data_IF_117014735522
#
_entry.id   IF_117014735522
#
_cell.length_a   1.000
_cell.length_b   1.000
_cell.length_c   1.000
_cell.angle_alpha   90.00
_cell.angle_beta   90.00
_cell.angle_gamma   90.00
#
_symmetry.space_group_name_H-M   'P 1'
#
loop_
_entity.id
_entity.type
_entity.pdbx_description
1 polymer ?
#
# COMPACT_ATOMS: atom_id res chain seq x y z
N UNK A 1 25.09 -14.05 14.80
CA UNK A 1 25.18 -12.30 14.09
C UNK A 1 25.63 -12.26 13.00
N UNK A 2 24.48 -12.92 11.82
CA UNK A 2 24.83 -12.74 10.59
C UNK A 2 24.22 -11.39 9.98
N UNK A 3 25.20 -10.16 9.67
CA UNK A 3 25.24 -9.15 9.00
C UNK A 3 24.89 -8.99 7.22
N UNK A 4 23.36 -9.57 7.36
CA UNK A 4 22.91 -9.44 5.35
C UNK A 4 23.23 -7.82 5.02
N UNK A 5 24.13 -8.19 3.94
CA UNK A 5 24.81 -6.81 3.17
C UNK A 5 23.40 -6.23 2.43
N UNK A 6 22.92 -5.14 2.95
CA UNK A 6 21.91 -3.98 2.13
C UNK A 6 22.63 -3.89 0.79
N UNK A 7 22.48 -4.72 -0.14
CA UNK A 7 23.17 -4.44 -1.65
C UNK A 7 22.58 -2.87 -1.65
N UNK A 8 23.88 -1.98 -2.21
CA UNK A 8 23.51 -0.18 -2.73
C UNK A 8 23.03 -0.40 -4.01
N UNK A 9 21.59 0.07 -4.18
CA UNK A 9 20.86 -0.32 -4.96
C UNK A 9 21.52 1.41 -6.19
N UNK A 10 22.05 1.09 -7.16
CA UNK A 10 22.82 1.54 -8.10
C UNK A 10 21.68 3.07 -8.50
N UNK A 11 22.58 4.40 -8.13
CA UNK A 11 22.35 5.43 -9.05
C UNK A 11 22.56 5.42 -10.06
N UNK A 12 21.40 4.81 -10.85
CA UNK A 12 21.15 4.56 -11.99
C UNK A 12 20.42 6.17 -12.89
N UNK A 13 21.09 7.11 -12.91
CA UNK A 13 20.90 8.25 -13.94
C UNK A 13 19.87 8.17 -15.35
N UNK A 14 18.85 8.25 -15.35
CA UNK A 14 17.74 8.22 -16.64
C UNK A 14 18.20 9.36 -17.20
N UNK A 15 18.76 8.64 -18.77
CA UNK A 15 18.86 9.02 -19.52
C UNK A 15 17.72 8.67 -20.65
N UNK A 16 16.55 10.02 -21.13
CA UNK A 16 15.47 9.80 -22.27
C UNK A 16 15.54 8.90 -23.36
N UNK A 17 15.15 7.73 -23.85
CA UNK A 17 15.07 7.41 -25.26
C UNK A 17 14.28 6.39 -25.39
N UNK A 18 13.09 6.94 -26.18
CA UNK A 18 12.61 7.13 -27.33
C UNK A 18 13.24 5.22 -28.06
N UNK A 19 11.88 4.57 -27.77
CA UNK A 19 11.95 3.40 -28.93
C UNK A 19 10.30 2.68 -28.32
N UNK A 20 9.59 3.53 -27.91
CA UNK A 20 8.12 2.82 -27.94
C UNK A 20 6.73 2.31 -29.04
N UNK A 21 7.49 3.02 -30.07
CA UNK A 21 6.78 2.86 -31.27
C UNK A 21 7.00 1.45 -31.83
N UNK A 22 7.68 0.88 -32.13
CA UNK A 22 7.64 -0.23 -33.02
C UNK A 22 7.19 -1.86 -32.80
N UNK A 23 6.99 -2.31 -31.32
CA UNK A 23 6.99 -2.81 -31.13
C UNK A 23 5.09 -3.49 -30.89
N UNK A 24 4.33 -2.69 -31.39
CA UNK A 24 2.70 -2.85 -31.19
C UNK A 24 2.64 -3.07 -32.72
N UNK A 25 3.80 -2.97 -33.68
CA UNK A 25 3.55 -3.02 -34.67
C UNK A 25 4.36 -4.51 -35.68
N UNK A 26 4.65 -5.36 -35.24
CA UNK A 26 5.99 -6.33 -35.77
C UNK A 26 5.67 -7.80 -35.16
N UNK A 27 4.48 -8.08 -34.20
CA UNK A 27 4.20 -9.10 -34.09
C UNK A 27 2.65 -9.83 -34.28
N UNK A 28 2.28 -9.30 -35.53
CA UNK A 28 0.82 -9.74 -36.24
C UNK A 28 1.23 -10.93 -36.91
N UNK A 29 2.19 -11.45 -37.34
CA UNK A 29 1.99 -13.32 -37.98
C UNK A 29 3.14 -14.25 -37.46
N UNK A 30 3.25 -14.19 -36.42
CA UNK A 30 3.45 -15.40 -35.46
C UNK A 30 2.58 -15.56 -33.94
N UNK A 31 1.28 -14.85 -34.21
CA UNK A 31 0.82 -14.98 -32.51
C UNK A 31 -0.29 -15.45 -32.83
N UNK A 32 -0.18 -16.73 -33.54
CA UNK A 32 -1.66 -17.37 -34.15
C UNK A 32 -1.86 -19.26 -33.15
N UNK A 33 -0.48 -19.52 -32.57
CA UNK A 33 -0.54 -21.05 -31.64
C UNK A 33 0.36 -21.04 -30.45
N UNK A 34 0.70 -19.90 -29.56
CA UNK A 34 0.99 -20.02 -28.15
C UNK A 34 -0.17 -19.38 -27.44
N UNK A 35 -0.74 -21.32 -27.66
CA UNK A 35 -1.79 -20.80 -26.59
C UNK A 35 -1.24 -21.18 -25.14
N UNK A 36 -1.81 -19.71 -24.80
CA UNK A 36 -1.89 -20.38 -22.84
C UNK A 36 -2.74 -21.54 -22.57
N UNK A 37 -2.27 -22.10 -22.78
CA UNK A 37 -2.91 -23.93 -22.28
C UNK A 37 -1.71 -24.00 -20.71
N UNK A 38 -1.87 -22.80 -19.85
CA UNK A 38 -1.93 -23.15 -18.45
C UNK A 38 -2.92 -24.38 -18.14
N UNK A 39 -2.55 -25.44 -18.08
CA UNK A 39 -3.27 -26.93 -17.37
C UNK A 39 -4.35 -25.79 -16.26
N UNK A 40 -5.66 -25.92 -16.39
CA UNK A 40 -6.22 -26.17 -15.58
C UNK A 40 -6.21 -27.37 -14.96
N UNK A 41 -5.16 -27.82 -14.12
CA UNK A 41 -4.87 -28.81 -13.14
C UNK A 41 -6.75 -28.90 -12.26
N UNK A 42 -7.35 -29.86 -12.56
CA UNK A 42 -8.38 -29.72 -11.66
C UNK A 42 -8.45 -30.13 -10.02
N UNK A 43 -8.21 -28.94 -9.43
CA UNK A 43 -8.51 -29.24 -7.94
C UNK A 43 -10.07 -29.40 -7.68
N UNK A 44 -10.23 -30.59 -7.42
CA UNK A 44 -11.36 -31.22 -6.98
C UNK A 44 -11.05 -30.43 -5.17
N UNK A 45 -12.20 -29.82 -5.17
CA UNK A 45 -12.54 -29.07 -3.67
C UNK A 45 -14.26 -29.28 -3.79
N UNK A 46 -14.69 -29.29 -2.67
CA UNK A 46 -16.06 -29.88 -2.15
C UNK A 46 -16.65 -28.59 -1.82
N UNK A 47 -18.29 -28.80 -2.32
CA UNK A 47 -18.83 -27.79 -1.97
C UNK A 47 -19.26 -27.26 -0.13
N UNK A 48 -19.07 -26.31 -0.15
CA UNK A 48 -19.54 -25.67 1.37
C UNK A 48 -20.82 -25.47 1.65
N UNK A 49 -21.77 -25.90 1.85
CA UNK A 49 -23.10 -25.41 2.33
C UNK A 49 -22.75 -23.78 2.66
N UNK A 50 -23.30 -22.87 2.39
CA UNK A 50 -23.82 -21.72 3.51
C UNK A 50 -25.09 -21.31 3.29
N UNK A 51 -25.48 -21.12 4.63
CA UNK A 51 -27.36 -20.99 5.10
C UNK A 51 -27.38 -19.91 4.73
N UNK A 52 -28.55 -19.48 4.11
CA UNK A 52 -29.13 -18.41 3.81
C UNK A 52 -29.79 -17.71 5.10
N UNK A 53 -29.50 -16.48 5.22
CA UNK A 53 -29.74 -15.54 6.06
C UNK A 53 -30.20 -14.64 5.75
N UNK A 54 -31.72 -14.52 5.90
CA UNK A 54 -32.70 -13.24 5.15
C UNK A 54 -32.52 -11.94 6.31
N UNK A 55 -32.32 -10.57 5.57
CA UNK A 55 -33.70 -9.66 6.16
C UNK A 55 -32.98 -8.61 7.38
N UNK A 56 -32.51 -7.17 6.07
CA UNK A 56 -32.77 -6.11 7.32
C UNK A 56 -33.38 -5.14 6.72
N UNK A 57 -34.62 -4.38 7.49
CA UNK A 57 -35.48 -3.56 6.85
C UNK A 57 -34.93 -2.43 7.09
N UNK A 58 -35.46 -1.58 6.21
CA UNK A 58 -35.89 -0.24 5.76
C UNK A 58 -36.28 0.35 7.46
N UNK A 59 -35.43 1.41 7.80
CA UNK A 59 -36.09 2.53 8.89
C UNK A 59 -35.62 3.68 8.31
N UNK A 60 -36.93 5.13 7.88
CA UNK A 60 -36.55 6.29 7.81
C UNK A 60 -36.90 6.61 9.08
N UNK A 61 -36.28 7.92 9.66
CA UNK A 61 -36.43 8.74 10.71
C UNK A 61 -35.66 10.13 10.49
N UNK A 62 -36.52 11.20 10.39
CA UNK A 62 -35.82 12.36 10.69
C UNK A 62 -36.10 13.28 12.16
N UNK A 63 -35.32 13.97 12.85
CA UNK A 63 -35.32 15.13 13.15
C UNK A 63 -34.47 15.99 13.14
N UNK A 64 -34.43 17.36 13.57
CA UNK A 64 -33.59 18.17 13.67
C UNK A 64 -33.43 18.49 15.40
N UNK A 65 -32.36 19.09 15.53
CA UNK A 65 -32.38 19.85 16.96
C UNK A 65 -30.52 20.25 16.64
N UNK A 66 -30.72 22.17 16.42
CA UNK A 66 -29.39 22.40 17.16
C UNK A 66 -29.68 22.87 18.28
N UNK A 67 -28.59 23.03 19.18
CA UNK A 67 -28.02 24.58 20.05
C UNK A 67 -26.79 24.96 19.80
N UNK A 68 -26.82 26.17 20.30
CA UNK A 68 -25.60 27.49 20.05
C UNK A 68 -24.58 26.46 21.20
N UNK A 69 -23.57 26.89 19.81
CA UNK A 69 -22.27 26.62 20.76
C UNK A 69 -21.87 27.89 22.01
N UNK A 70 -21.58 28.08 23.14
CA UNK A 70 -21.50 29.48 23.75
C UNK A 70 -19.16 29.24 23.97
N UNK A 71 -19.23 30.44 23.18
CA UNK A 71 -17.80 30.76 23.59
C UNK A 71 -16.93 30.51 24.58
N UNK A 72 -16.46 29.30 24.71
CA UNK A 72 -15.74 29.48 25.91
C UNK A 72 -14.15 29.88 25.89
N UNK A 73 -13.71 30.91 27.22
CA UNK A 73 -12.64 31.11 27.19
C UNK A 73 -11.19 30.54 27.15
N UNK A 74 -10.42 29.88 26.42
CA UNK A 74 -9.60 28.64 26.65
C UNK A 74 -8.59 29.31 27.37
N UNK A 75 -8.91 29.39 28.69
CA UNK A 75 -7.31 29.44 29.29
C UNK A 75 -5.73 28.94 28.79
N UNK A 76 -5.29 29.72 28.59
CA UNK A 76 -3.86 28.54 28.08
C UNK A 76 -2.90 28.75 29.15
N UNK A 77 -3.00 27.49 30.17
CA UNK A 77 -2.43 27.36 30.63
C UNK A 77 -0.74 27.04 30.93
N UNK A 78 0.11 27.78 31.28
CA UNK A 78 1.30 27.60 31.09
C UNK A 78 1.98 26.77 31.71
N UNK A 79 2.97 25.94 30.68
CA UNK A 79 4.20 24.63 30.67
C UNK A 79 4.24 23.99 31.97
N UNK A 80 2.99 22.93 31.60
CA UNK A 80 3.24 21.52 32.12
C UNK A 80 4.50 20.73 31.41
N UNK A 81 5.33 20.48 32.08
CA UNK A 81 6.29 19.58 31.98
C UNK A 81 5.64 18.08 31.43
N UNK A 82 6.03 18.07 30.10
CA UNK A 82 5.47 16.84 29.35
C UNK A 82 5.72 15.40 30.70
N UNK A 83 4.63 15.06 30.74
CA UNK A 83 4.45 14.10 31.35
C UNK A 83 4.74 12.40 30.95
N UNK A 84 5.61 11.90 31.91
CA UNK A 84 6.06 10.34 31.71
C UNK A 84 4.40 9.48 30.36
N UNK A 85 3.34 9.86 31.12
CA UNK A 85 2.10 9.70 30.91
C UNK A 85 1.83 10.05 28.87
N UNK A 86 2.65 11.18 28.87
CA UNK A 86 2.53 11.42 27.33
C UNK A 86 3.32 10.81 26.01
N UNK A 87 4.28 10.79 26.86
CA UNK A 87 5.45 10.04 26.20
C UNK A 87 5.25 8.75 25.90
N UNK A 88 4.21 7.74 26.98
CA UNK A 88 4.43 6.47 26.57
C UNK A 88 3.38 6.28 25.23
N UNK A 89 2.04 7.12 25.45
CA UNK A 89 1.07 7.21 24.65
C UNK A 89 1.40 7.06 23.30
N UNK A 90 2.82 8.39 22.92
CA UNK A 90 3.17 8.45 22.02
C UNK A 90 3.78 7.04 21.36
N UNK A 91 4.51 6.29 22.04
CA UNK A 91 5.38 5.43 21.99
C UNK A 91 4.77 4.51 21.83
N UNK A 92 3.63 3.92 22.34
CA UNK A 92 2.34 2.87 21.84
C UNK A 92 1.89 3.35 20.49
N UNK A 93 1.45 5.01 20.35
CA UNK A 93 1.08 4.88 18.85
C UNK A 93 1.99 3.99 17.83
N UNK A 94 3.43 4.92 18.12
CA UNK A 94 4.49 4.76 17.01
C UNK A 94 4.45 3.23 17.06
N UNK A 95 4.39 2.51 17.91
CA UNK A 95 4.66 1.12 17.72
C UNK A 95 3.27 0.14 16.84
N UNK A 96 2.19 0.66 17.21
CA UNK A 96 1.51 0.33 16.63
C UNK A 96 1.52 0.87 14.64
N UNK A 97 1.93 1.94 14.63
CA UNK A 97 2.58 2.51 13.30
C UNK A 97 3.34 1.61 12.59
N UNK A 98 4.53 1.06 13.42
CA UNK A 98 5.49 0.59 12.42
C UNK A 98 4.80 -0.87 12.34
N UNK A 99 3.90 -1.85 13.42
CA UNK A 99 3.67 -2.74 12.64
C UNK A 99 2.49 -2.96 11.04
N UNK A 100 1.79 -1.52 11.30
CA UNK A 100 0.73 -1.34 10.17
C UNK A 100 2.04 -1.35 8.84
N UNK A 101 3.30 -0.53 9.14
CA UNK A 101 4.02 -0.10 8.40
C UNK A 101 4.68 -1.57 7.55
N UNK A 102 5.24 -2.87 8.48
CA UNK A 102 5.61 -4.12 8.78
C UNK A 102 4.51 -4.90 7.31
N UNK A 103 3.27 -4.56 7.71
CA UNK A 103 2.32 -5.53 7.20
C UNK A 103 2.35 -5.14 5.22
N UNK A 104 2.12 -3.55 5.58
CA UNK A 104 2.36 -2.55 4.51
C UNK A 104 3.33 -2.96 3.26
N UNK A 105 4.34 -2.95 3.71
CA UNK A 105 6.01 -2.93 3.13
C UNK A 105 5.42 -4.56 2.49
N UNK A 106 5.23 -5.81 3.68
CA UNK A 106 5.28 -7.20 2.86
C UNK A 106 4.12 -7.13 1.68
N UNK A 107 3.22 -6.24 1.68
CA UNK A 107 2.39 -6.20 0.41
C UNK A 107 3.04 -5.67 -0.69
N UNK A 108 3.47 -4.51 -0.55
CA UNK A 108 4.07 -3.45 -1.77
C UNK A 108 4.81 -3.96 -1.96
N UNK A 109 5.98 -5.05 -1.63
CA UNK A 109 6.83 -5.50 -2.04
C UNK A 109 6.69 -6.50 -2.98
N UNK A 110 6.02 -7.21 -2.89
CA UNK A 110 5.38 -7.78 -4.11
C UNK A 110 4.53 -7.46 -5.77
N UNK A 111 3.83 -5.77 -4.89
CA UNK A 111 3.80 -5.03 -6.29
C UNK A 111 4.76 -4.30 -6.85
N UNK A 112 5.96 -4.12 -6.20
CA UNK A 112 6.96 -3.60 -6.24
C UNK A 112 8.33 -4.57 -7.66
N UNK A 113 8.18 -5.85 -7.11
CA UNK A 113 8.60 -7.22 -7.95
C UNK A 113 7.42 -7.29 -9.38
N UNK A 114 6.15 -7.03 -8.98
CA UNK A 114 5.82 -7.04 -10.43
C UNK A 114 5.69 -5.89 -11.29
N UNK A 115 6.24 -4.88 -10.91
CA UNK A 115 6.41 -3.56 -11.59
C UNK A 115 7.53 -3.74 -12.20
N UNK A 116 8.55 -4.09 -11.47
CA UNK A 116 9.99 -4.55 -11.87
C UNK A 116 9.90 -5.44 -12.72
N UNK A 117 9.44 -6.93 -12.85
CA UNK A 117 8.88 -7.82 -14.06
C UNK A 117 8.65 -6.63 -15.41
N UNK A 118 7.82 -5.74 -15.41
CA UNK A 118 7.04 -5.01 -16.13
C UNK A 118 8.33 -4.51 -16.91
N UNK A 119 9.17 -3.87 -15.99
CA UNK A 119 10.26 -2.58 -16.61
C UNK A 119 10.92 -3.21 -17.01
N UNK A 120 11.92 -4.94 -16.66
CA UNK A 120 13.00 -5.81 -17.40
C UNK A 120 12.55 -6.00 -18.73
N UNK A 121 10.84 -5.99 -18.79
CA UNK A 121 10.49 -7.04 -20.05
C UNK A 121 10.19 -5.86 -20.80
N UNK A 122 10.10 -4.52 -20.44
CA UNK A 122 9.81 -3.58 -21.58
C UNK A 122 11.40 -2.79 -22.00
N UNK A 123 12.54 -2.61 -21.25
CA UNK A 123 13.65 -3.01 -21.16
C UNK A 123 14.67 -4.22 -22.31
N UNK A 124 13.55 -5.24 -22.69
CA UNK A 124 14.63 -6.60 -23.09
C UNK A 124 15.31 -6.99 -21.94
N UNK A 125 15.24 -7.00 -20.65
CA UNK A 125 15.97 -7.49 -20.09
C UNK A 125 15.65 -9.08 -19.35
N UNK A 126 14.18 -9.23 -19.95
CA UNK A 126 13.55 -10.47 -19.62
C UNK A 126 12.72 -11.07 -20.94
N UNK A 127 12.22 -12.08 -21.11
CA UNK A 127 11.54 -12.75 -21.65
C UNK A 127 10.02 -12.19 -21.10
N UNK A 128 9.10 -12.87 -22.09
CA UNK A 128 7.26 -13.06 -21.46
C UNK A 128 7.64 -14.13 -20.88
N UNK A 129 7.98 -15.10 -21.20
CA UNK A 129 7.91 -16.30 -20.07
C UNK A 129 8.70 -15.92 -19.18
N UNK A 130 9.78 -15.29 -18.89
CA UNK A 130 10.10 -14.84 -17.12
C UNK A 130 9.35 -13.81 -16.60
N UNK A 131 8.65 -13.13 -17.29
CA UNK A 131 7.83 -11.95 -16.72
C UNK A 131 6.58 -12.59 -16.37
N UNK A 132 6.31 -13.75 -16.91
CA UNK A 132 5.11 -14.30 -16.87
C UNK A 132 4.97 -15.29 -15.65
N UNK A 133 6.28 -15.86 -15.04
CA UNK A 133 7.09 -16.55 -14.15
C UNK A 133 6.80 -15.62 -12.57
N UNK A 134 7.49 -14.31 -12.73
CA UNK A 134 6.83 -13.09 -11.71
C UNK A 134 5.65 -13.03 -11.74
N UNK A 135 5.15 -12.72 -12.52
CA UNK A 135 3.57 -12.56 -12.29
C UNK A 135 2.86 -13.43 -11.46
N UNK A 136 2.86 -14.67 -12.15
CA UNK A 136 2.56 -15.82 -11.13
C UNK A 136 3.01 -15.62 -9.56
N UNK A 137 4.32 -15.35 -9.37
CA UNK A 137 4.94 -15.53 -8.51
C UNK A 137 4.36 -14.34 -7.21
N UNK A 138 4.53 -13.32 -7.68
CA UNK A 138 3.71 -12.01 -6.93
C UNK A 138 2.62 -12.02 -6.55
N UNK A 139 1.59 -13.10 -7.64
CA UNK A 139 -0.24 -12.73 -7.20
C UNK A 139 -0.30 -14.13 -6.31
N UNK A 140 0.87 -15.07 -5.67
CA UNK A 140 0.72 -15.98 -4.69
C UNK A 140 0.44 -15.17 -3.70
N UNK A 141 -0.23 -15.11 -2.73
CA UNK A 141 -1.06 -14.41 -1.46
C UNK A 141 -0.98 -13.03 -1.18
N UNK A 142 -1.37 -12.70 -2.40
CA UNK A 142 -1.01 -11.43 -2.94
C UNK A 142 -2.81 -10.53 -1.83
N UNK A 143 -3.61 -11.09 -1.74
CA UNK A 143 -4.88 -10.51 -1.73
C UNK A 143 -4.45 -11.18 0.36
N UNK A 144 -4.10 -12.20 0.71
CA UNK A 144 -3.86 -12.40 2.13
C UNK A 144 -3.08 -11.09 2.75
N UNK A 145 -2.33 -10.95 1.91
CA UNK A 145 -1.22 -9.87 2.48
C UNK A 145 -2.04 -8.35 2.10
N UNK A 146 -2.27 -8.12 1.69
CA UNK A 146 -3.27 -6.80 1.40
C UNK A 146 -4.48 -6.49 2.58
N UNK A 147 -5.06 -7.99 2.52
CA UNK A 147 -5.58 -8.59 3.53
C UNK A 147 -5.26 -7.87 5.16
N UNK A 148 -4.22 -8.48 5.02
CA UNK A 148 -3.46 -8.08 6.58
C UNK A 148 -3.00 -6.64 6.71
N UNK A 149 -2.80 -5.91 5.70
CA UNK A 149 -2.35 -4.99 5.90
C UNK A 149 -3.96 -3.79 6.31
N UNK A 150 -5.07 -4.54 5.73
CA UNK A 150 -6.07 -3.61 5.51
C UNK A 150 -6.73 -3.72 7.22
N UNK A 151 -6.36 -4.85 7.84
CA UNK A 151 -7.11 -5.50 8.92
C UNK A 151 -5.85 -4.64 10.25
N UNK A 152 -4.74 -4.39 10.21
CA UNK A 152 -4.05 -3.69 11.10
C UNK A 152 -4.27 -2.01 10.94
N UNK A 153 -4.20 -1.63 9.35
CA UNK A 153 -4.78 0.17 9.24
C UNK A 153 -6.25 0.58 10.19
N UNK A 154 -6.90 -0.71 9.65
CA UNK A 154 -8.59 -0.70 10.57
C UNK A 154 -8.33 -0.56 11.94
N UNK A 155 -7.81 -1.45 12.50
CA UNK A 155 -7.11 -1.18 13.85
C UNK A 155 -6.52 -0.36 14.50
N UNK A 156 -5.50 0.80 13.59
CA UNK A 156 -4.81 1.75 13.90
C UNK A 156 -5.95 2.58 14.14
N UNK A 157 -6.88 2.81 13.11
CA UNK A 157 -7.63 4.02 12.68
C UNK A 157 -9.04 4.01 14.07
N UNK A 158 -9.28 2.71 15.02
CA UNK A 158 -9.96 2.92 15.88
C UNK A 158 -9.31 3.00 17.08
N UNK A 159 -7.90 2.95 17.42
CA UNK A 159 -7.81 3.37 18.24
C UNK A 159 -7.83 4.72 18.41
N UNK A 160 -7.87 4.51 19.68
CA UNK A 160 -7.87 5.92 20.84
C UNK A 160 -6.91 6.52 21.57
N UNK A 161 -5.51 5.52 20.98
CA UNK A 161 -4.34 6.48 21.50
C UNK A 161 -3.69 7.48 20.44
N UNK A 162 -3.57 8.51 21.33
CA UNK A 162 -2.79 9.72 20.82
C UNK A 162 -1.52 10.29 21.06
N UNK A 163 -0.81 10.85 20.31
CA UNK A 163 0.61 11.62 20.12
C UNK A 163 -0.38 13.18 20.08
N UNK A 164 0.63 13.90 21.15
CA UNK A 164 0.32 15.61 21.20
C UNK A 164 0.55 15.80 19.55
N UNK A 165 -0.22 16.74 18.76
CA UNK A 165 0.15 17.07 16.96
C UNK A 165 0.78 18.43 18.02
N UNK A 166 2.12 18.48 17.25
CA UNK A 166 3.20 19.85 16.88
C UNK A 166 2.68 20.57 16.05
N UNK A 167 1.44 21.05 15.81
CA UNK A 167 1.34 22.52 14.60
C UNK A 167 1.46 23.12 15.17
N UNK A 168 2.43 23.07 16.22
CA UNK A 168 2.65 24.99 16.92
C UNK A 168 4.26 24.91 16.58
N UNK A 169 4.56 25.68 15.76
CA UNK A 169 6.06 25.84 15.19
C UNK A 169 7.11 26.20 16.28
N UNK A 170 7.16 25.40 17.50
CA UNK A 170 8.32 25.64 17.89
C UNK A 170 9.80 24.92 17.18
N UNK A 171 10.52 26.07 16.90
CA UNK A 171 11.53 25.71 16.42
C UNK A 171 12.73 24.74 17.65
N UNK A 172 12.54 24.92 18.48
CA UNK A 172 13.53 24.28 19.48
C UNK A 172 12.69 22.94 20.50
N UNK A 173 11.58 21.95 19.83
CA UNK A 173 11.02 20.49 20.01
C UNK A 173 12.44 19.91 20.36
N UNK A 174 13.01 19.44 21.31
CA UNK A 174 14.07 18.49 21.44
C UNK A 174 14.11 17.83 22.65
N UNK A 175 13.11 17.84 23.00
CA UNK A 175 12.56 16.91 24.40
C UNK A 175 12.24 15.43 23.82
N UNK A 176 12.30 14.09 24.47
CA UNK A 176 12.05 12.83 24.00
C UNK A 176 10.63 13.13 23.67
N UNK A 177 9.18 13.34 23.77
CA UNK A 177 7.99 13.91 23.71
C UNK A 177 7.99 14.11 21.59
N UNK A 178 8.52 15.11 21.90
CA UNK A 178 8.60 16.24 20.45
C UNK A 178 9.71 14.72 19.37
N UNK A 179 10.52 14.32 19.63
CA UNK A 179 11.02 13.10 18.76
C UNK A 179 10.31 12.33 18.76
N UNK A 180 8.98 11.82 19.34
CA UNK A 180 8.32 10.98 19.28
C UNK A 180 7.40 11.19 18.43
N UNK A 181 6.89 12.66 18.50
CA UNK A 181 5.91 13.23 17.75
C UNK A 181 6.19 13.22 16.51
N UNK A 182 7.47 13.59 16.67
CA UNK A 182 8.34 13.45 14.30
C UNK A 182 8.14 12.30 14.27
N UNK A 183 8.77 11.43 14.58
CA UNK A 183 8.49 9.68 14.38
C UNK A 183 7.39 9.50 14.05
N UNK A 184 5.97 9.60 15.26
CA UNK A 184 4.37 9.43 14.78
C UNK A 184 4.15 10.20 13.55
N UNK A 185 4.34 11.52 13.64
CA UNK A 185 4.40 12.03 11.84
C UNK A 185 4.32 11.61 11.16
N UNK A 186 5.78 11.24 11.20
CA UNK A 186 6.74 10.51 9.82
C UNK A 186 5.68 9.19 9.62
N UNK A 187 5.74 8.40 10.46
CA UNK A 187 4.62 7.37 10.16
C UNK A 187 3.43 7.19 9.26
N UNK A 188 2.77 8.45 9.76
CA UNK A 188 1.41 8.78 9.45
C UNK A 188 1.45 9.11 8.41
N UNK A 189 2.38 10.36 7.22
CA UNK A 189 3.00 9.82 6.27
C UNK A 189 3.17 8.82 5.49
N UNK A 190 3.60 8.38 5.86
CA UNK A 190 4.41 7.19 4.96
C UNK A 190 3.04 6.08 5.15
N UNK A 191 2.16 5.70 5.79
CA UNK A 191 0.65 4.51 6.08
C UNK A 191 -0.11 5.89 4.82
N UNK A 192 -0.18 6.50 5.11
CA UNK A 192 -0.96 7.57 3.71
C UNK A 192 -0.39 6.99 2.56
N UNK A 193 0.74 7.05 2.55
CA UNK A 193 1.41 6.45 1.04
C UNK A 193 1.26 5.60 0.74
N UNK A 194 1.23 4.65 1.92
CA UNK A 194 0.74 3.25 1.43
C UNK A 194 -0.62 2.62 1.01
N UNK A 195 -1.69 3.03 1.80
CA UNK A 195 -2.32 3.06 1.48
C UNK A 195 -3.03 3.16 0.15
N UNK A 196 -2.34 4.46 -0.28
CA UNK A 196 -2.65 5.14 -1.78
C UNK A 196 -1.98 3.60 -2.60
N UNK A 197 -0.86 3.04 -2.30
CA UNK A 197 -0.27 1.98 -3.45
C UNK A 197 -1.02 0.72 -2.87
N UNK A 198 -1.44 0.84 -1.78
CA UNK A 198 -2.56 -0.85 -1.47
C UNK A 198 -3.66 -0.70 -2.49
N UNK A 199 -4.18 0.50 -2.62
CA UNK A 199 -5.48 0.53 -3.19
C UNK A 199 -5.12 0.38 -4.63
N UNK A 200 -4.33 1.22 -5.17
CA UNK A 200 -4.11 0.27 -6.57
C UNK A 200 -3.94 -0.86 -6.59
N UNK A 201 -2.68 -1.31 -5.99
CA UNK A 201 -2.31 -2.94 -6.14
C UNK A 201 -3.10 -4.19 -5.87
N UNK A 202 -4.26 -3.34 -5.11
CA UNK A 202 -5.39 -4.36 -4.92
C UNK A 202 -6.70 -4.57 -5.99
N UNK A 203 -6.84 -3.11 -6.90
CA UNK A 203 -7.08 -3.33 -7.91
C UNK A 203 -6.73 -3.92 -8.94
N UNK A 204 -5.35 -3.97 -9.17
CA UNK A 204 -4.67 -4.78 -9.98
C UNK A 204 -5.15 -6.50 -9.60
N UNK A 205 -4.87 -6.87 -8.23
CA UNK A 205 -4.90 -8.10 -7.93
C UNK A 205 -6.39 -8.47 -8.78
N UNK A 206 -7.38 -7.64 -8.40
CA UNK A 206 -8.57 -8.23 -9.07
C UNK A 206 -9.09 -7.95 -10.39
N UNK A 207 -8.26 -7.46 -11.43
CA UNK A 207 -7.98 -7.55 -12.65
C UNK A 207 -7.17 -8.70 -13.04
N UNK A 208 -6.40 -8.98 -12.30
CA UNK A 208 -5.42 -10.02 -12.96
C UNK A 208 -6.66 -11.49 -12.38
N UNK A 209 -7.63 -11.48 -11.80
CA UNK A 209 -8.86 -12.76 -11.14
C UNK A 209 -10.09 -12.32 -12.19
N UNK A 210 -10.42 -11.53 -12.99
CA UNK A 210 -11.18 -11.45 -13.69
C UNK A 210 -10.88 -11.83 -15.08
N UNK A 211 -9.09 -11.41 -15.32
CA UNK A 211 -8.69 -12.18 -16.37
C UNK A 211 -8.59 -13.39 -16.91
N UNK A 212 -8.17 -13.88 -16.06
CA UNK A 212 -7.87 -15.60 -14.96
C UNK A 212 -9.25 -16.13 -15.30
N UNK A 213 -10.41 -15.34 -14.80
CA UNK A 213 -12.03 -15.80 -14.47
C UNK A 213 -12.61 -15.78 -16.19
N UNK A 214 -12.00 -15.44 -17.14
CA UNK A 214 -12.08 -15.35 -18.68
C UNK A 214 -13.36 -14.06 -18.53
N UNK A 215 -13.83 -13.19 -17.78
CA UNK A 215 -14.69 -11.88 -17.40
C UNK A 215 -13.98 -10.90 -18.38
N UNK A 216 -12.73 -10.69 -18.60
CA UNK A 216 -12.33 -9.67 -19.32
C UNK A 216 -11.64 -9.92 -20.37
N UNK A 217 -11.44 -9.43 -21.96
CA UNK A 217 -10.46 -9.78 -22.88
C UNK A 217 -9.35 -9.45 -22.55
N UNK A 218 -8.29 -10.16 -23.16
CA UNK A 218 -6.76 -9.65 -22.93
C UNK A 218 -6.53 -8.38 -23.67
N UNK A 219 -7.22 -7.92 -24.53
CA UNK A 219 -6.76 -6.13 -25.01
C UNK A 219 -7.41 -5.41 -23.90
N UNK A 220 -8.50 -5.38 -23.39
CA UNK A 220 -9.23 -5.11 -21.45
C UNK A 220 -8.03 -5.06 -20.82
N UNK A 221 -7.19 -6.76 -20.43
CA UNK A 221 -6.79 -6.35 -19.48
C UNK A 221 -5.68 -5.86 -19.84
N UNK A 222 -5.24 -5.73 -20.74
CA UNK A 222 -3.45 -5.06 -21.33
C UNK A 222 -3.76 -3.77 -20.59
N UNK A 223 -4.81 -3.33 -21.08
CA UNK A 223 -5.25 -1.47 -21.11
C UNK A 223 -4.89 -0.93 -19.27
N UNK A 224 -5.99 -1.99 -19.10
CA UNK A 224 -5.85 -1.96 -17.56
C UNK A 224 -4.52 -1.97 -16.71
N UNK A 225 -4.00 -2.62 -16.64
CA UNK A 225 -2.08 -3.45 -16.53
C UNK A 225 -1.06 -2.29 -16.98
N UNK A 226 -1.47 -1.34 -17.86
CA UNK A 226 -0.83 -0.08 -18.43
C UNK A 226 -0.54 0.87 -17.52
N UNK A 227 -1.76 1.03 -17.59
CA UNK A 227 -2.18 2.23 -16.54
C UNK A 227 -1.88 1.84 -14.75
N UNK A 228 -2.63 1.03 -14.60
CA UNK A 228 -1.86 0.45 -13.35
C UNK A 228 -0.94 0.49 -13.02
N UNK A 229 0.45 0.15 -13.88
CA UNK A 229 1.90 0.08 -13.60
C UNK A 229 2.14 1.45 -13.53
N UNK A 230 2.12 2.23 -14.56
CA UNK A 230 2.63 3.10 -14.69
C UNK A 230 2.28 4.46 -13.09
N UNK A 231 0.95 4.34 -13.02
CA UNK A 231 0.38 5.22 -11.84
C UNK A 231 1.09 3.83 -10.42
N UNK A 232 1.14 2.68 -10.47
CA UNK A 232 1.54 2.03 -8.73
C UNK A 232 3.47 2.24 -9.15
N UNK A 233 3.80 2.38 -10.12
CA UNK A 233 5.53 3.12 -9.79
C UNK A 233 5.78 4.42 -9.46
N UNK A 234 4.93 5.42 -9.65
CA UNK A 234 4.86 6.70 -8.81
C UNK A 234 4.09 6.40 -7.42
N UNK A 235 3.25 5.66 -7.16
CA UNK A 235 2.92 5.36 -5.60
C UNK A 235 3.79 4.88 -4.86
N UNK A 236 4.52 3.88 -5.28
CA UNK A 236 5.37 3.18 -5.10
C UNK A 236 6.69 4.15 -4.45
N UNK A 237 7.23 4.82 -5.37
CA UNK A 237 8.03 6.01 -5.10
C UNK A 237 8.52 6.65 -4.22
N UNK A 238 6.66 6.92 -4.17
CA UNK A 238 6.36 8.09 -3.27
C UNK A 238 6.49 7.57 -1.73
N UNK A 239 5.92 5.66 -1.61
CA UNK A 239 6.03 5.06 -0.48
C UNK A 239 7.01 5.12 0.05
N UNK A 240 8.10 4.70 -0.88
CA UNK A 240 9.49 4.39 -0.42
C UNK A 240 10.03 5.73 -0.03
N UNK A 241 10.05 6.83 -0.26
CA UNK A 241 10.46 7.71 -0.12
C UNK A 241 10.18 8.26 1.50
N UNK A 242 8.65 7.99 1.70
CA UNK A 242 7.97 8.47 2.87
C UNK A 242 8.45 7.55 4.12
N UNK A 243 8.49 6.10 3.84
CA UNK A 243 8.95 4.78 4.54
C UNK A 243 10.71 5.35 5.14
N UNK A 244 11.51 5.49 4.01
CA UNK A 244 12.48 5.85 4.65
C UNK A 244 12.89 7.06 5.34
N UNK A 245 12.00 7.89 5.33
CA UNK A 245 12.21 8.94 5.97
C UNK A 245 11.38 8.71 7.72
N UNK A 246 10.25 7.87 7.50
CA UNK A 246 9.70 7.37 8.81
C UNK A 246 11.24 6.54 9.77
N UNK A 247 11.91 5.50 8.88
CA UNK A 247 12.53 5.01 9.67
C UNK A 247 13.69 5.71 10.07
N UNK A 248 14.27 7.04 9.42
CA UNK A 248 15.18 7.82 10.35
C UNK A 248 14.35 8.61 11.50
N UNK A 249 13.71 8.42 11.59
CA UNK A 249 13.27 8.87 13.00
C UNK A 249 12.98 7.57 14.55
N UNK A 250 13.28 8.51 15.03
CA UNK A 250 13.09 7.55 16.68
C UNK A 250 12.35 7.99 17.67
N UNK A 251 11.97 7.19 18.51
CA UNK A 251 10.82 7.54 19.17
C UNK A 251 11.53 6.77 20.41
N UNK A 252 12.52 6.01 20.85
CA UNK A 252 13.42 5.69 21.78
C UNK A 252 13.92 6.61 22.78
#
# INVERSE_FOLDING_TARGET
>A
MSTHGRHSRNDHRWLPAILLALLVGGMTAAAGAIGWNIAADKAAEQPADLPAGSGVPSGTSADDVMPSAGTSPSVTSPGTTPTTTELEECRSLWASQVKVELAGDASLDQWRLHIDAMNQLVAGEITLEQATQYWNDTRRGAHARAEAFRALDADLGESTQRCANTETGSESASGPVDKCVTATNAFAKSLAAARIAMTSWEHHIRDMDLFRAGKITAQQATSMWLESWQTGADQLATYDRRAAHALEQDCA
#
